data_IF_182716168644
#
_entry.id   IF_182716168644
#
_cell.length_a   1.000
_cell.length_b   1.000
_cell.length_c   1.000
_cell.angle_alpha   90.00
_cell.angle_beta   90.00
_cell.angle_gamma   90.00
#
_symmetry.space_group_name_H-M   'P 1'
#
loop_
_entity.id
_entity.type
_entity.pdbx_description
1 polymer ?
#
# COMPACT_ATOMS: atom_id res chain seq x y z
N UNK A 1 43.97 29.42 -9.20
CA UNK A 1 43.60 27.67 -10.40
C UNK A 1 42.94 27.13 -9.18
N UNK A 2 41.45 27.01 -8.75
CA UNK A 2 40.45 25.94 -8.32
C UNK A 2 39.28 25.38 -9.43
N UNK A 3 39.54 23.98 -9.92
CA UNK A 3 39.06 23.43 -10.31
C UNK A 3 37.66 22.90 -10.25
N UNK A 4 36.36 23.23 -10.98
CA UNK A 4 34.99 23.04 -10.69
C UNK A 4 35.17 21.64 -11.63
N UNK A 5 34.53 20.75 -11.04
CA UNK A 5 34.42 19.94 -11.43
C UNK A 5 33.19 19.52 -12.37
N UNK A 6 32.88 19.82 -13.12
CA UNK A 6 31.45 20.10 -14.01
C UNK A 6 31.40 18.25 -14.48
N UNK A 7 30.40 17.52 -13.99
CA UNK A 7 30.25 16.41 -13.94
C UNK A 7 28.97 15.74 -15.13
N UNK A 8 29.69 15.37 -16.50
CA UNK A 8 29.21 15.66 -17.58
C UNK A 8 27.90 14.55 -17.86
N UNK A 9 27.01 14.65 -17.80
CA UNK A 9 25.81 13.49 -17.66
C UNK A 9 25.91 12.73 -18.99
N UNK A 10 26.53 11.39 -18.85
CA UNK A 10 26.03 10.62 -19.98
C UNK A 10 24.76 10.03 -20.77
N UNK A 11 24.76 11.46 -21.56
CA UNK A 11 22.82 10.67 -22.18
C UNK A 11 23.03 9.33 -22.81
N UNK A 12 22.50 8.08 -21.92
CA UNK A 12 21.97 6.86 -22.41
C UNK A 12 20.91 6.96 -23.74
N UNK A 13 21.44 7.24 -24.51
CA UNK A 13 19.69 6.78 -25.97
C UNK A 13 20.57 5.28 -26.64
N UNK A 14 18.74 4.80 -26.29
CA UNK A 14 18.11 3.43 -27.12
C UNK A 14 17.34 2.70 -26.52
N UNK A 15 16.14 2.85 -27.29
CA UNK A 15 16.26 1.81 -28.37
C UNK A 15 14.49 1.72 -28.22
N UNK A 16 13.70 2.47 -29.02
CA UNK A 16 12.66 2.24 -29.81
C UNK A 16 12.08 1.18 -29.71
N UNK A 17 12.04 0.46 -28.91
CA UNK A 17 10.27 -1.33 -29.22
C UNK A 17 9.27 -0.85 -29.93
N UNK A 18 8.77 -0.91 -30.92
CA UNK A 18 7.45 -0.92 -31.35
C UNK A 18 7.33 -2.44 -31.34
N UNK A 19 6.27 -3.04 -30.07
CA UNK A 19 5.48 -4.49 -30.44
C UNK A 19 4.02 -3.67 -30.21
N UNK A 20 3.25 -3.83 -31.50
CA UNK A 20 2.21 -4.19 -32.15
C UNK A 20 1.81 -5.19 -31.59
N UNK A 21 0.83 -5.19 -30.26
CA UNK A 21 0.23 -6.77 -29.77
C UNK A 21 -1.14 -5.98 -29.64
N UNK A 22 -1.93 -6.22 -31.07
CA UNK A 22 -3.10 -6.45 -30.24
C UNK A 22 -3.50 -8.24 -30.72
N UNK A 23 -3.95 -8.24 -29.56
CA UNK A 23 -5.24 -9.46 -29.17
C UNK A 23 -5.71 -8.92 -27.67
N UNK A 24 -7.28 -9.20 -28.53
CA UNK A 24 -7.90 -9.12 -26.65
C UNK A 24 -7.97 -10.92 -26.27
N UNK A 25 -7.69 -10.77 -25.10
CA UNK A 25 -7.99 -11.81 -24.17
C UNK A 25 -8.65 -11.31 -22.65
N UNK A 26 -10.26 -11.56 -22.33
CA UNK A 26 -10.42 -11.56 -20.95
C UNK A 26 -9.35 -12.10 -19.82
N UNK A 27 -9.11 -11.20 -19.15
CA UNK A 27 -9.11 -12.06 -17.67
C UNK A 27 -9.18 -11.39 -16.60
N UNK A 28 -10.40 -11.16 -16.23
CA UNK A 28 -11.09 -10.76 -14.87
C UNK A 28 -10.14 -11.49 -13.76
N UNK A 29 -9.56 -11.47 -13.54
CA UNK A 29 -8.55 -11.52 -12.48
C UNK A 29 -7.28 -11.11 -11.79
N UNK A 30 -6.60 -9.92 -12.88
CA UNK A 30 -5.13 -9.59 -12.41
C UNK A 30 -5.35 -8.52 -11.33
N UNK A 31 -6.79 -7.90 -10.58
CA UNK A 31 -6.46 -6.79 -9.49
C UNK A 31 -6.10 -6.99 -8.29
N UNK A 32 -6.35 -8.53 -7.94
CA UNK A 32 -5.99 -9.31 -6.41
C UNK A 32 -4.42 -9.68 -6.75
N UNK A 33 -3.85 -9.92 -7.69
CA UNK A 33 -1.78 -9.79 -7.94
C UNK A 33 -1.25 -8.98 -7.47
N UNK A 34 -1.91 -7.65 -8.04
CA UNK A 34 -0.94 -6.71 -7.87
C UNK A 34 -1.41 -6.05 -5.99
N UNK A 35 -2.27 -6.32 -5.10
CA UNK A 35 -2.66 -5.69 -4.02
C UNK A 35 -1.72 -6.98 -3.12
N UNK A 36 -1.28 -8.28 -3.47
CA UNK A 36 -0.58 -8.73 -2.95
C UNK A 36 0.96 -8.82 -2.75
N UNK A 37 1.39 -8.59 -3.89
CA UNK A 37 2.82 -8.05 -4.46
C UNK A 37 3.11 -6.93 -3.68
N UNK A 38 2.75 -5.57 -3.49
CA UNK A 38 2.81 -4.48 -2.62
C UNK A 38 2.87 -5.09 -0.67
N UNK A 39 1.59 -5.83 -0.54
CA UNK A 39 2.53 -6.60 0.95
C UNK A 39 3.30 -7.03 0.89
N UNK A 40 3.95 -8.26 0.07
CA UNK A 40 5.10 -9.07 -0.08
C UNK A 40 6.36 -8.30 0.20
N UNK A 41 6.09 -7.25 -0.43
CA UNK A 41 7.41 -6.30 -0.64
C UNK A 41 7.69 -5.59 0.70
N UNK A 42 6.99 -5.40 1.48
CA UNK A 42 7.17 -4.04 2.40
C UNK A 42 7.77 -5.68 3.51
N UNK A 43 7.03 -6.46 3.66
CA UNK A 43 7.48 -7.43 4.54
C UNK A 43 8.79 -8.05 4.54
N UNK A 44 9.07 -8.20 2.88
CA UNK A 44 10.60 -8.62 2.52
C UNK A 44 11.44 -7.51 3.21
N UNK A 45 11.39 -6.52 2.96
CA UNK A 45 11.98 -5.22 3.37
C UNK A 45 12.51 -5.63 4.51
N UNK A 46 11.76 -5.24 5.79
CA UNK A 46 12.00 -5.54 7.57
C UNK A 46 12.90 -6.82 7.70
N UNK A 47 12.49 -8.08 6.72
CA UNK A 47 12.57 -9.11 6.70
C UNK A 47 14.46 -9.36 6.64
N UNK A 48 14.73 -8.33 5.54
CA UNK A 48 16.01 -8.21 4.82
C UNK A 48 17.21 -7.72 5.85
N UNK A 49 16.33 -7.15 7.01
CA UNK A 49 16.90 -5.99 7.87
C UNK A 49 17.95 -7.09 8.95
N UNK A 50 18.97 -7.27 9.61
CA UNK A 50 19.51 -7.58 10.48
C UNK A 50 19.00 -6.75 11.63
N UNK A 51 17.75 -7.25 12.37
CA UNK A 51 17.32 -6.62 13.50
C UNK A 51 17.94 -7.44 14.68
N UNK A 52 18.27 -6.59 15.94
CA UNK A 52 18.67 -6.92 17.24
C UNK A 52 17.17 -7.94 18.22
N UNK A 53 17.84 -8.58 18.88
CA UNK A 53 16.67 -9.38 19.43
C UNK A 53 15.51 -8.80 20.14
N UNK A 54 15.75 -7.18 20.60
CA UNK A 54 15.20 -6.45 21.26
C UNK A 54 14.33 -6.23 20.12
N UNK A 55 14.51 -5.32 18.69
CA UNK A 55 13.58 -4.91 18.15
C UNK A 55 12.64 -5.99 17.10
N UNK A 56 13.24 -7.14 16.87
CA UNK A 56 12.24 -8.51 17.01
C UNK A 56 10.85 -8.36 17.64
N UNK A 57 11.22 -7.98 19.07
CA UNK A 57 10.46 -8.42 20.23
C UNK A 57 9.15 -7.33 20.76
N UNK A 58 10.16 -6.02 20.00
CA UNK A 58 8.75 -5.11 20.00
C UNK A 58 7.87 -5.07 18.45
N UNK A 59 8.92 -5.58 17.47
CA UNK A 59 8.32 -5.47 16.06
C UNK A 59 6.75 -6.61 16.26
N UNK A 60 6.93 -7.89 16.91
CA UNK A 60 6.52 -9.14 17.37
C UNK A 60 4.98 -8.20 17.96
N UNK A 61 5.16 -7.18 19.29
CA UNK A 61 4.37 -6.70 19.74
C UNK A 61 3.43 -5.71 19.07
N UNK A 62 4.13 -5.17 18.51
CA UNK A 62 3.33 -4.28 17.61
C UNK A 62 2.47 -4.59 16.40
N UNK A 63 3.13 -6.10 16.15
CA UNK A 63 1.87 -7.03 15.02
C UNK A 63 1.15 -7.63 16.05
N UNK A 64 1.11 -7.78 17.58
CA UNK A 64 0.32 -8.55 18.42
C UNK A 64 -0.97 -7.44 17.96
N UNK A 65 -0.46 -6.24 18.69
CA UNK A 65 -1.41 -4.58 18.91
C UNK A 65 -2.40 -4.56 17.68
N UNK A 66 -1.71 -4.67 16.48
CA UNK A 66 -1.97 -4.77 15.23
C UNK A 66 -3.25 -5.28 14.46
N UNK A 67 -2.86 -6.89 14.84
CA UNK A 67 -4.13 -7.62 14.96
C UNK A 67 -5.64 -7.80 16.18
N UNK A 68 -5.26 -7.39 17.17
CA UNK A 68 -6.34 -6.93 18.15
C UNK A 68 -6.87 -6.15 17.58
N UNK A 69 -6.47 -4.69 17.35
CA UNK A 69 -7.13 -3.29 16.69
C UNK A 69 -8.01 -4.07 15.10
N UNK A 70 -7.19 -4.60 14.08
CA UNK A 70 -8.17 -5.81 13.14
C UNK A 70 -9.21 -5.88 13.44
N UNK A 71 -9.27 -6.97 14.50
CA UNK A 71 -10.25 -7.79 15.02
C UNK A 71 -11.46 -6.98 15.13
N UNK A 72 -11.39 -6.27 16.31
CA UNK A 72 -12.67 -5.49 16.70
C UNK A 72 -12.71 -4.85 15.61
N UNK A 73 -12.32 -3.77 14.99
CA UNK A 73 -12.68 -3.32 13.34
C UNK A 73 -13.04 -4.07 12.06
N UNK A 74 -12.73 -5.10 12.46
CA UNK A 74 -13.53 -6.23 11.15
C UNK A 74 -14.81 -6.28 11.36
N UNK A 75 -15.55 -6.57 12.98
CA UNK A 75 -16.53 -6.56 13.29
C UNK A 75 -17.50 -5.04 13.29
N UNK A 76 -16.73 -3.86 13.35
CA UNK A 76 -17.48 -3.07 12.96
C UNK A 76 -17.45 -2.81 11.80
N UNK A 77 -16.71 -2.67 10.58
CA UNK A 77 -16.63 -2.77 9.43
C UNK A 77 -17.81 -3.86 8.56
N UNK A 78 -18.15 -5.48 9.44
CA UNK A 78 -18.82 -6.29 8.93
C UNK A 78 -20.57 -5.64 8.83
N UNK A 79 -20.67 -5.33 9.75
CA UNK A 79 -21.99 -4.52 10.61
C UNK A 79 -21.93 -3.13 9.96
N UNK A 80 -21.41 -2.70 9.69
CA UNK A 80 -21.52 -1.05 8.78
C UNK A 80 -21.08 -1.26 7.24
N UNK A 81 -20.84 -2.20 6.82
CA UNK A 81 -20.60 -2.13 5.01
C UNK A 81 -21.95 -1.64 4.87
N UNK A 82 -21.93 -0.44 4.44
CA UNK A 82 -23.00 0.08 3.04
C UNK A 82 -23.03 -0.97 2.35
N UNK A 83 -24.04 -1.45 2.00
CA UNK A 83 -24.42 -2.41 0.78
C UNK A 83 -24.35 -1.46 -1.00
N UNK A 84 -23.50 -2.14 -1.54
CA UNK A 84 -23.50 -1.36 -3.22
C UNK A 84 -25.46 -0.75 -3.19
N UNK A 85 -26.42 -1.41 -2.72
CA UNK A 85 -27.81 -1.77 -2.66
C UNK A 85 -28.32 -0.08 -1.76
N UNK A 86 -27.41 -0.09 -0.43
CA UNK A 86 -27.65 1.42 0.27
C UNK A 86 -27.73 3.09 -1.14
N UNK A 87 -26.81 2.79 -1.57
CA UNK A 87 -26.98 4.01 -2.96
C UNK A 87 -27.56 3.59 -4.27
N UNK A 88 -28.50 2.67 -3.87
CA UNK A 88 -29.71 2.59 -5.26
C UNK A 88 -30.96 2.92 -5.07
N UNK A 89 -31.87 3.44 -5.16
CA UNK A 89 -32.85 3.64 -5.09
C UNK A 89 -34.19 3.27 -6.18
N UNK A 90 -35.37 3.97 -5.89
CA UNK A 90 -36.34 3.57 -7.09
C UNK A 90 -36.09 4.69 -7.82
N UNK A 91 -35.67 6.04 -7.40
CA UNK A 91 -35.26 7.48 -7.48
C UNK A 91 -33.79 6.97 -8.40
N UNK A 92 -33.14 6.25 -8.85
CA UNK A 92 -31.45 5.90 -9.23
C UNK A 92 -30.52 5.66 -8.09
N UNK A 93 -29.32 5.93 -8.77
CA UNK A 93 -28.33 5.68 -8.26
C UNK A 93 -27.33 7.38 -7.59
N UNK A 94 -27.30 7.08 -6.34
CA UNK A 94 -26.68 8.11 -5.40
C UNK A 94 -25.10 8.12 -5.73
N UNK A 95 -24.67 8.46 -6.86
CA UNK A 95 -23.34 8.44 -7.32
C UNK A 95 -22.46 9.24 -6.21
N UNK A 96 -22.84 10.73 -5.79
CA UNK A 96 -21.86 11.36 -4.93
C UNK A 96 -21.98 10.98 -3.32
N UNK A 97 -22.98 10.02 -2.41
CA UNK A 97 -22.89 9.09 -1.38
C UNK A 97 -21.70 8.30 -1.55
N UNK A 98 -21.75 7.47 -2.94
CA UNK A 98 -20.67 6.42 -3.27
C UNK A 98 -19.77 6.91 -3.55
N UNK A 99 -19.15 7.73 -4.14
CA UNK A 99 -17.88 8.21 -3.80
C UNK A 99 -17.38 9.01 -2.55
N UNK A 100 -18.50 9.54 -2.06
CA UNK A 100 -18.28 10.19 -0.09
C UNK A 100 -17.85 8.48 0.54
N UNK A 101 -18.09 7.90 0.51
CA UNK A 101 -18.07 7.13 0.84
C UNK A 101 -17.09 5.66 0.62
N UNK A 102 -16.62 5.72 -0.54
CA UNK A 102 -15.50 5.36 -1.30
C UNK A 102 -14.57 5.94 -0.56
N UNK A 103 -14.32 7.61 -1.30
CA UNK A 103 -13.42 8.32 -0.54
C UNK A 103 -12.76 8.03 1.17
N UNK A 104 -13.66 8.16 2.13
CA UNK A 104 -13.85 8.05 3.43
C UNK A 104 -12.62 6.58 3.66
N UNK A 105 -13.18 5.86 2.86
CA UNK A 105 -12.52 4.53 3.06
C UNK A 105 -11.32 4.42 2.75
N UNK A 106 -10.76 4.89 1.56
CA UNK A 106 -9.82 4.75 0.78
C UNK A 106 -8.47 6.11 2.31
N UNK A 107 -9.23 6.71 1.99
CA UNK A 107 -8.17 7.58 3.02
C UNK A 107 -7.82 6.98 4.73
N UNK A 108 -9.08 6.09 5.04
CA UNK A 108 -8.61 5.46 6.35
C UNK A 108 -7.50 4.44 6.62
N UNK A 109 -7.52 3.81 4.66
CA UNK A 109 -6.73 2.64 4.54
C UNK A 109 -5.25 3.23 4.73
N UNK A 110 -4.90 4.33 3.56
CA UNK A 110 -3.80 5.15 3.65
C UNK A 110 -3.61 5.46 4.56
N UNK A 111 -4.03 6.16 5.96
CA UNK A 111 -3.77 6.51 7.27
C UNK A 111 -3.03 5.67 8.04
N UNK A 112 -3.94 4.17 7.94
CA UNK A 112 -3.65 3.32 8.69
C UNK A 112 -2.19 2.54 8.13
N UNK A 113 -2.06 2.45 6.55
CA UNK A 113 -0.94 1.66 6.26
C UNK A 113 0.53 3.09 6.63
N UNK A 114 0.13 4.54 6.68
CA UNK A 114 1.10 5.55 7.06
C UNK A 114 1.61 5.22 8.20
N UNK A 115 0.77 5.24 9.42
CA UNK A 115 0.53 5.01 11.25
C UNK A 115 1.79 3.96 11.31
N UNK A 116 0.95 2.61 10.45
CA UNK A 116 1.93 1.53 10.54
C UNK A 116 3.23 1.60 10.09
N UNK A 117 3.36 2.33 8.99
CA UNK A 117 4.92 2.27 8.56
C UNK A 117 6.10 2.89 9.48
N UNK A 118 5.39 3.82 9.92
CA UNK A 118 5.90 5.15 10.80
C UNK A 118 6.50 4.02 11.99
N UNK A 119 5.57 3.41 12.83
CA UNK A 119 5.52 2.49 13.69
C UNK A 119 6.68 1.62 13.79
N UNK A 120 6.38 1.46 12.30
CA UNK A 120 8.05 0.30 12.16
C UNK A 120 9.11 1.02 11.76
N UNK A 121 9.06 1.91 11.08
CA UNK A 121 10.26 2.91 10.92
C UNK A 121 11.15 3.35 12.52
N UNK A 122 10.24 3.54 13.22
CA UNK A 122 10.85 4.15 14.48
C UNK A 122 11.74 2.94 15.59
N UNK A 123 11.24 1.22 15.05
CA UNK A 123 11.97 0.75 15.83
C UNK A 123 12.83 0.44 15.05
N UNK A 124 13.82 0.97 14.11
CA UNK A 124 14.90 1.33 13.26
C UNK A 124 15.81 2.10 13.92
N UNK A 125 17.20 1.41 13.95
CA UNK A 125 17.86 2.54 14.13
C UNK A 125 17.86 3.74 12.79
N UNK A 126 18.91 4.57 13.02
CA UNK A 126 18.71 5.56 11.79
C UNK A 126 19.65 4.51 10.19
N UNK A 127 20.70 3.59 10.79
CA UNK A 127 21.19 3.17 10.12
C UNK A 127 20.49 1.83 9.31
N UNK A 128 19.62 1.64 9.51
CA UNK A 128 18.47 0.79 9.20
C UNK A 128 17.24 0.88 8.31
N UNK A 129 17.40 2.33 8.09
CA UNK A 129 16.38 3.21 7.50
C UNK A 129 16.38 3.57 5.99
#
# INVERSE_FOLDING_TARGET
MKTLKTLTIVAITGLVGLSTVHASQTEGNTMHKGMKHQRGEMKKMFQALNLSSEQKEQMKALRQEMKAQHKERREAMIKGRGKMGSFVSANGFNKQGFIDMATKRSQMMIQRRADMFEKRMNILTPEQR
#
